data_IF_751454895824
#
_entry.id   IF_751454895824
#
_cell.length_a   1.000
_cell.length_b   1.000
_cell.length_c   1.000
_cell.angle_alpha   90.00
_cell.angle_beta   90.00
_cell.angle_gamma   90.00
#
_symmetry.space_group_name_H-M   'P 1'
#
loop_
_entity.id
_entity.type
_entity.pdbx_description
1 polymer ?
#
# COMPACT_ATOMS: atom_id res chain seq x y z
N UNK A 1 11.71 23.60 8.47
CA UNK A 1 11.39 22.50 7.57
C UNK A 1 11.65 21.21 7.67
N UNK A 2 12.60 21.22 8.17
CA UNK A 2 13.40 19.85 8.77
C UNK A 2 12.69 18.83 9.79
N UNK A 3 11.78 20.08 10.79
CA UNK A 3 11.38 19.25 11.96
C UNK A 3 9.93 19.05 11.19
N UNK A 4 9.01 19.40 10.42
CA UNK A 4 8.18 19.10 9.38
C UNK A 4 8.00 17.85 9.15
N UNK A 5 9.30 17.32 8.38
CA UNK A 5 9.65 16.24 7.79
C UNK A 5 9.96 15.36 9.00
N UNK A 6 10.64 15.66 9.91
CA UNK A 6 11.15 14.32 10.89
C UNK A 6 9.36 13.84 12.15
N UNK A 7 8.48 15.02 11.61
CA UNK A 7 7.59 14.53 12.63
C UNK A 7 6.62 13.57 11.60
N UNK A 8 6.71 13.90 10.36
CA UNK A 8 6.39 12.94 8.90
C UNK A 8 6.65 11.56 9.02
N UNK A 9 7.88 11.37 9.10
CA UNK A 9 8.87 10.33 8.95
C UNK A 9 8.82 9.10 10.37
N UNK A 10 8.78 10.05 11.51
CA UNK A 10 8.95 9.55 12.82
C UNK A 10 7.85 9.06 13.80
N UNK A 11 6.71 9.72 13.20
CA UNK A 11 5.30 10.10 13.98
C UNK A 11 4.03 9.75 12.91
N UNK A 12 4.53 10.29 11.63
CA UNK A 12 3.07 9.87 10.61
C UNK A 12 3.21 8.43 9.87
N UNK A 13 4.46 8.63 9.05
CA UNK A 13 4.42 7.15 8.54
C UNK A 13 3.95 5.90 9.22
N UNK A 14 5.31 6.17 10.33
CA UNK A 14 5.10 4.40 11.33
C UNK A 14 3.73 4.25 11.59
N UNK A 15 2.93 5.19 12.03
CA UNK A 15 1.72 5.39 12.98
C UNK A 15 0.48 4.39 11.46
N UNK A 16 0.48 4.89 9.94
CA UNK A 16 -0.02 5.08 8.65
C UNK A 16 0.31 3.61 8.40
N UNK A 17 1.09 3.24 8.59
CA UNK A 17 1.51 1.96 7.77
C UNK A 17 1.26 1.76 6.18
N UNK A 18 1.24 2.70 5.50
CA UNK A 18 0.88 2.42 3.89
C UNK A 18 1.57 1.48 3.58
N UNK A 19 2.39 0.81 3.43
CA UNK A 19 3.23 -0.34 2.87
C UNK A 19 1.98 -1.48 2.57
N UNK A 20 1.77 -1.76 3.79
CA UNK A 20 0.52 -2.85 4.41
C UNK A 20 -0.88 -2.76 2.92
N UNK A 21 -1.19 -1.75 2.48
CA UNK A 21 -2.20 -1.71 1.11
C UNK A 21 -2.08 -2.61 -0.02
N UNK A 22 -0.14 -2.76 -0.34
CA UNK A 22 0.32 -3.45 -1.17
C UNK A 22 0.83 -4.86 -0.62
N UNK A 23 0.63 -5.34 0.02
CA UNK A 23 1.45 -6.47 0.60
C UNK A 23 0.93 -7.39 1.00
N UNK A 24 0.89 -8.73 0.89
CA UNK A 24 0.52 -10.23 0.76
C UNK A 24 0.84 -10.43 2.48
N UNK A 25 -0.35 -11.04 3.58
CA UNK A 25 -0.20 -11.61 4.76
C UNK A 25 0.04 -13.20 4.30
N UNK A 26 1.60 -13.22 4.71
CA UNK A 26 2.22 -14.11 4.51
C UNK A 26 2.17 -15.39 5.29
N UNK A 27 1.46 -15.30 6.52
CA UNK A 27 1.11 -16.57 7.24
C UNK A 27 -0.11 -16.98 6.60
N UNK A 28 -0.96 -16.02 6.43
CA UNK A 28 -2.24 -17.02 5.38
C UNK A 28 -1.90 -17.25 4.03
N UNK A 29 -1.34 -17.08 3.49
CA UNK A 29 -0.74 -17.10 1.92
C UNK A 29 -0.03 -18.85 2.23
N UNK A 30 0.75 -18.85 3.00
CA UNK A 30 1.94 -20.14 3.45
C UNK A 30 1.02 -21.07 4.18
N UNK A 31 -0.01 -20.98 4.90
CA UNK A 31 -1.22 -21.89 5.44
C UNK A 31 -1.91 -22.56 4.05
N UNK A 32 -2.16 -21.61 3.18
CA UNK A 32 -3.18 -22.31 2.08
C UNK A 32 -1.87 -22.92 1.30
N UNK A 33 -0.84 -22.53 0.73
CA UNK A 33 -0.36 -23.00 0.03
C UNK A 33 0.58 -24.65 0.80
N UNK A 34 0.22 -24.65 1.81
CA UNK A 34 0.70 -25.81 2.57
C UNK A 34 -0.38 -26.89 2.50
N UNK A 35 -2.04 -26.44 2.41
CA UNK A 35 -2.96 -27.58 2.57
C UNK A 35 -2.83 -27.63 1.08
N UNK A 36 -2.88 -26.95 -0.29
CA UNK A 36 -2.86 -27.39 -1.42
C UNK A 36 -1.41 -28.39 -1.85
N UNK A 37 -0.33 -28.55 -0.81
CA UNK A 37 0.83 -29.27 -0.83
C UNK A 37 0.50 -30.67 -0.54
N UNK A 38 -0.52 -30.71 0.57
CA UNK A 38 -1.49 -31.41 1.05
C UNK A 38 -2.34 -32.54 0.78
N UNK A 39 -2.96 -31.93 -0.11
CA UNK A 39 -3.95 -32.41 -1.10
C UNK A 39 -3.69 -33.56 -2.36
N UNK A 40 -4.80 -34.50 -1.80
CA UNK A 40 -3.99 -35.58 -2.89
C UNK A 40 -4.39 -36.07 -4.71
N UNK A 41 -5.27 -34.91 -4.81
CA UNK A 41 -6.36 -34.45 -5.95
C UNK A 41 -5.18 -33.35 -6.91
N UNK A 42 -4.18 -33.30 -6.69
CA UNK A 42 -3.55 -32.17 -7.03
C UNK A 42 -3.36 -31.97 -8.93
N UNK A 43 -4.65 -31.13 -9.16
CA UNK A 43 -4.03 -30.47 -10.71
C UNK A 43 -2.94 -29.62 -10.74
N UNK A 44 -1.85 -29.50 -10.76
CA UNK A 44 -0.76 -28.64 -11.32
C UNK A 44 -1.10 -28.10 -12.47
N UNK A 45 -1.95 -26.69 -12.76
CA UNK A 45 -1.89 -26.76 -14.26
C UNK A 45 -0.55 -26.49 -14.63
N UNK A 46 -0.33 -26.75 -15.77
CA UNK A 46 0.72 -25.93 -16.29
C UNK A 46 1.29 -24.22 -16.21
N UNK A 47 1.44 -23.79 -15.05
CA UNK A 47 2.43 -22.77 -15.50
C UNK A 47 3.01 -22.54 -16.75
N UNK A 48 3.23 -20.95 -17.50
CA UNK A 48 4.34 -21.14 -18.03
C UNK A 48 5.74 -21.14 -17.40
N UNK A 49 6.61 -21.87 -17.71
CA UNK A 49 7.92 -21.31 -17.31
C UNK A 49 8.52 -19.92 -17.18
N UNK A 50 8.10 -18.81 -18.08
CA UNK A 50 8.63 -17.64 -17.91
C UNK A 50 7.55 -16.66 -16.64
N UNK A 51 6.53 -17.68 -16.16
CA UNK A 51 5.87 -16.46 -15.20
C UNK A 51 6.57 -16.79 -13.53
N UNK A 52 6.92 -15.46 -13.45
CA UNK A 52 7.09 -15.27 -12.07
C UNK A 52 6.08 -14.96 -11.14
N UNK A 53 6.30 -15.62 -9.69
CA UNK A 53 5.25 -15.12 -8.53
C UNK A 53 5.54 -13.65 -8.26
N UNK A 54 4.39 -12.93 -8.56
CA UNK A 54 4.06 -12.00 -8.43
C UNK A 54 2.61 -11.57 -7.30
N UNK A 55 3.10 -10.51 -6.54
CA UNK A 55 1.87 -9.67 -5.83
C UNK A 55 1.06 -9.04 -7.10
N UNK A 56 -0.55 -9.68 -6.51
CA UNK A 56 -1.77 -9.40 -7.45
C UNK A 56 -2.27 -8.18 -6.21
N UNK A 57 -3.09 -7.13 -6.65
CA UNK A 57 -2.84 -6.13 -6.29
C UNK A 57 -4.99 -6.37 -5.33
N UNK A 58 -4.77 -6.31 -4.51
CA UNK A 58 -6.45 -6.21 -4.08
C UNK A 58 -7.01 -5.39 -4.70
N UNK A 59 -8.07 -5.63 -5.30
CA UNK A 59 -9.09 -4.70 -5.77
C UNK A 59 -9.71 -3.36 -5.02
N UNK A 60 -10.14 -4.04 -3.58
CA UNK A 60 -10.14 -3.26 -2.19
C UNK A 60 -9.19 -2.63 -1.89
N UNK A 61 -7.85 -2.11 -1.55
CA UNK A 61 -7.38 -2.31 -1.16
C UNK A 61 -7.18 -2.02 0.63
N UNK A 62 -7.59 -3.41 0.64
CA UNK A 62 -7.27 -3.90 2.07
C UNK A 62 -5.76 -4.24 2.80
N UNK A 63 -5.86 -3.41 4.16
CA UNK A 63 -4.37 -4.01 4.68
C UNK A 63 -3.72 -5.75 4.04
N UNK A 64 -2.81 -6.12 3.92
CA UNK A 64 -2.28 -7.28 3.80
C UNK A 64 -3.33 -8.37 2.83
N UNK A 65 -4.25 -7.54 2.23
CA UNK A 65 -4.99 -7.96 1.29
C UNK A 65 -4.94 -8.49 -0.26
N UNK A 66 -3.66 -8.22 -0.58
CA UNK A 66 -3.00 -8.39 -1.73
C UNK A 66 -3.10 -10.22 -1.87
N UNK A 67 -2.98 -11.16 -3.01
CA UNK A 67 -2.63 -12.19 -2.70
C UNK A 67 -1.40 -12.05 -4.06
N UNK A 68 -1.58 -13.75 -3.89
CA UNK A 68 -0.36 -13.96 -5.36
C UNK A 68 -0.91 -15.66 -5.72
N UNK A 69 -0.40 -15.58 -6.97
CA UNK A 69 -1.32 -16.78 -7.96
C UNK A 69 -0.87 -18.66 -7.24
N UNK A 70 -1.39 -19.35 -6.30
CA UNK A 70 -1.03 -20.30 -5.94
C UNK A 70 -0.50 -21.46 -6.70
N UNK A 71 -0.88 -21.33 -8.29
CA UNK A 71 -0.42 -22.17 -9.57
C UNK A 71 0.56 -21.84 -9.65
N UNK A 72 1.10 -20.77 -9.36
CA UNK A 72 2.73 -20.01 -10.15
C UNK A 72 3.39 -20.54 -8.74
N UNK A 73 3.02 -20.62 -7.55
CA UNK A 73 3.34 -20.95 -6.74
C UNK A 73 3.99 -22.00 -6.22
N UNK A 74 2.75 -23.02 -6.49
CA UNK A 74 2.76 -24.80 -6.58
C UNK A 74 3.90 -25.12 -7.86
N UNK A 75 4.18 -24.63 -8.99
CA UNK A 75 4.69 -24.63 -9.77
C UNK A 75 6.03 -24.45 -9.66
N UNK A 76 6.52 -23.04 -8.99
CA UNK A 76 8.00 -23.18 -8.64
C UNK A 76 8.20 -23.56 -6.86
N UNK A 77 7.77 -24.14 -6.95
CA UNK A 77 7.80 -24.64 -5.67
C UNK A 77 7.54 -25.67 -5.32
N UNK A 78 7.88 -26.93 -5.52
CA UNK A 78 8.15 -28.35 -5.36
C UNK A 78 8.85 -29.32 -4.46
N UNK A 79 8.23 -29.69 -3.85
CA UNK A 79 9.00 -30.86 -2.49
C UNK A 79 9.45 -31.93 -3.32
N UNK A 80 10.46 -31.91 -2.81
CA UNK A 80 11.77 -33.12 -3.13
C UNK A 80 10.89 -34.61 -2.95
N UNK A 81 10.11 -34.61 -1.90
CA UNK A 81 8.83 -35.95 -1.69
C UNK A 81 7.61 -35.30 -0.74
N UNK A 82 6.84 -36.18 -0.63
CA UNK A 82 6.02 -35.58 0.25
C UNK A 82 5.76 -36.05 1.55
N UNK A 83 7.14 -36.36 2.37
CA UNK A 83 7.15 -36.11 3.64
C UNK A 83 6.87 -34.52 4.05
N UNK A 84 6.72 -34.79 5.58
CA UNK A 84 6.39 -33.55 6.20
C UNK A 84 7.55 -32.49 6.36
N UNK A 85 8.55 -33.21 6.42
CA UNK A 85 9.93 -32.13 6.15
C UNK A 85 9.99 -31.15 5.02
N UNK A 86 10.28 -32.60 3.83
CA UNK A 86 10.22 -31.72 2.32
C UNK A 86 9.05 -30.38 2.63
N UNK A 87 8.01 -30.74 3.14
CA UNK A 87 6.81 -29.67 3.03
C UNK A 87 6.62 -28.54 3.95
N UNK A 88 7.67 -28.73 5.03
CA UNK A 88 7.85 -27.38 5.53
C UNK A 88 8.92 -26.91 5.21
N UNK A 89 10.29 -27.60 4.38
CA UNK A 89 11.03 -26.89 4.06
C UNK A 89 10.34 -26.04 2.54
N UNK A 90 9.58 -26.63 1.88
CA UNK A 90 8.76 -25.79 0.62
C UNK A 90 8.50 -24.72 0.96
N UNK A 91 7.71 -24.81 2.47
CA UNK A 91 6.97 -23.48 2.74
C UNK A 91 7.58 -22.26 3.30
N UNK A 92 9.23 -22.62 3.99
CA UNK A 92 10.19 -21.59 4.42
C UNK A 92 10.52 -20.99 3.09
N UNK A 93 10.63 -21.91 2.01
CA UNK A 93 10.83 -21.07 0.33
C UNK A 93 10.17 -20.37 0.03
N UNK A 94 8.61 -20.43 0.23
CA UNK A 94 7.76 -20.05 -0.53
C UNK A 94 7.72 -18.80 0.79
N UNK A 95 7.76 -18.68 1.21
CA UNK A 95 7.40 -17.47 2.72
C UNK A 95 8.79 -17.07 3.04
N UNK A 96 9.78 -16.81 2.60
CA UNK A 96 11.03 -15.70 2.37
C UNK A 96 10.85 -15.48 0.78
N UNK A 97 10.34 -15.82 0.20
CA UNK A 97 9.93 -15.28 -1.25
C UNK A 97 8.75 -14.03 -1.29
N UNK A 98 7.68 -14.42 -0.47
CA UNK A 98 6.41 -13.82 -0.15
C UNK A 98 7.21 -12.05 0.49
N UNK A 99 8.26 -12.53 1.61
CA UNK A 99 8.96 -11.60 2.47
C UNK A 99 9.63 -10.54 1.54
N UNK A 100 10.61 -11.32 0.38
CA UNK A 100 11.47 -10.41 -0.56
C UNK A 100 9.94 -9.72 -1.27
N UNK A 101 9.37 -10.11 -1.35
CA UNK A 101 8.38 -9.23 -2.27
C UNK A 101 7.33 -8.29 -1.56
N UNK A 102 7.10 -8.40 -0.61
CA UNK A 102 6.76 -7.58 0.54
C UNK A 102 7.49 -6.58 0.87
N UNK A 103 9.00 -7.13 0.82
CA UNK A 103 9.76 -6.20 0.96
C UNK A 103 10.02 -4.78 0.01
N UNK A 104 10.04 -5.46 -1.19
CA UNK A 104 10.10 -4.56 -2.82
C UNK A 104 8.82 -3.83 -3.01
N UNK A 105 7.44 -4.19 -2.69
CA UNK A 105 6.38 -2.97 -2.10
C UNK A 105 6.68 -2.22 -1.04
N UNK A 106 7.20 -2.01 -0.09
CA UNK A 106 7.87 -1.65 0.79
C UNK A 106 8.43 -0.04 0.15
N UNK A 107 9.61 -0.86 -0.38
CA UNK A 107 10.56 0.45 -1.01
C UNK A 107 10.09 1.21 -1.92
N UNK A 108 8.69 0.40 -2.40
CA UNK A 108 8.29 1.50 -3.63
C UNK A 108 7.48 2.54 -2.83
N UNK A 109 6.67 1.84 -2.14
CA UNK A 109 6.12 3.05 -0.96
C UNK A 109 6.98 3.96 -0.08
N UNK A 110 8.06 3.42 0.13
CA UNK A 110 9.06 4.51 0.81
C UNK A 110 9.24 5.44 -0.52
N UNK A 111 9.40 5.18 -1.53
CA UNK A 111 9.69 6.31 -2.59
C UNK A 111 8.76 7.28 -3.01
N UNK A 112 7.52 6.50 -2.83
CA UNK A 112 6.38 7.62 -2.69
C UNK A 112 6.08 8.77 -1.43
N UNK A 113 5.98 8.00 -0.33
CA UNK A 113 6.28 8.64 1.01
C UNK A 113 7.41 9.89 0.82
N UNK A 114 8.85 9.63 -0.12
CA UNK A 114 9.55 10.80 -0.14
C UNK A 114 9.26 11.73 -1.11
N UNK A 115 8.27 11.49 -2.12
CA UNK A 115 7.82 12.41 -3.08
C UNK A 115 6.69 13.26 -2.31
N UNK A 116 5.70 12.29 -1.62
CA UNK A 116 5.29 13.36 -0.76
C UNK A 116 5.56 14.48 -0.31
N UNK A 117 6.54 13.68 1.20
CA UNK A 117 7.14 14.96 1.56
C UNK A 117 7.92 15.97 0.94
N UNK A 118 8.21 15.27 -0.27
CA UNK A 118 9.14 16.64 -0.95
C UNK A 118 8.12 17.84 -1.21
N UNK A 119 6.71 17.49 -1.66
CA UNK A 119 5.48 18.27 -2.17
C UNK A 119 5.20 18.83 -1.29
N UNK A 120 4.92 18.08 0.10
CA UNK A 120 4.65 18.79 1.32
C UNK A 120 5.24 20.39 1.49
N UNK A 121 6.31 20.10 1.59
CA UNK A 121 7.86 21.19 2.13
C UNK A 121 7.70 21.81 1.21
N UNK A 122 7.56 21.98 -0.01
CA UNK A 122 7.61 22.53 -1.35
C UNK A 122 6.49 23.25 -0.86
N UNK A 123 4.93 22.90 -1.04
CA UNK A 123 3.71 23.73 -0.87
C UNK A 123 3.92 24.32 0.61
N UNK A 124 4.41 23.91 1.36
CA UNK A 124 4.61 25.13 2.64
C UNK A 124 5.48 26.11 2.42
N UNK A 125 6.59 25.74 1.76
CA UNK A 125 7.74 26.80 2.05
C UNK A 125 7.19 28.02 0.79
N UNK A 126 6.43 27.78 -0.43
CA UNK A 126 5.78 28.58 -1.36
C UNK A 126 4.90 29.41 -0.74
N UNK A 127 3.92 28.69 0.24
CA UNK A 127 2.85 29.53 0.83
C UNK A 127 2.95 30.00 1.60
N UNK A 128 4.03 30.40 3.10
CA UNK A 128 4.66 30.81 3.69
C UNK A 128 5.83 31.73 3.58
N UNK A 129 6.73 31.24 2.82
CA UNK A 129 8.46 31.65 2.97
C UNK A 129 8.45 32.37 1.83
N UNK A 130 8.43 31.77 0.42
CA UNK A 130 8.72 32.07 -0.93
C UNK A 130 8.73 33.62 -0.93
N UNK A 131 9.37 34.48 -1.61
CA UNK A 131 9.49 35.88 -1.39
C UNK A 131 8.00 35.91 -2.70
N UNK A 132 8.08 35.21 -3.43
CA UNK A 132 7.15 35.37 -4.43
C UNK A 132 5.79 34.39 -4.37
N UNK A 133 5.38 33.63 -2.95
CA UNK A 133 4.44 32.91 -2.70
C UNK A 133 3.63 34.06 -2.15
N UNK A 134 2.08 33.69 -1.79
CA UNK A 134 1.33 34.25 -0.61
C UNK A 134 1.33 34.83 0.37
N UNK A 135 2.17 34.61 1.14
CA UNK A 135 2.78 34.58 2.57
C UNK A 135 1.42 34.74 3.49
N UNK A 136 0.98 32.99 3.30
CA UNK A 136 -0.12 32.82 4.49
C UNK A 136 0.85 32.72 5.81
N UNK A 137 0.01 33.47 6.78
CA UNK A 137 0.31 33.74 7.88
C UNK A 137 0.33 32.62 8.87
N UNK A 138 0.19 32.48 10.43
CA UNK A 138 -0.43 31.26 11.40
C UNK A 138 -0.72 30.75 10.54
N UNK A 139 -0.26 29.10 11.16
CA UNK A 139 -0.94 27.84 10.87
C UNK A 139 -2.50 27.76 11.71
N UNK A 140 -3.81 28.09 11.00
CA UNK A 140 -4.75 28.11 11.65
C UNK A 140 -6.19 26.89 11.00
N UNK A 141 -7.08 26.68 11.65
CA UNK A 141 -7.90 25.88 11.02
C UNK A 141 -8.54 26.28 9.86
N UNK A 142 -8.85 27.37 9.35
CA UNK A 142 -8.90 28.37 7.94
C UNK A 142 -7.43 28.24 6.81
N UNK A 143 -6.22 28.37 7.65
CA UNK A 143 -4.91 28.04 7.11
C UNK A 143 -4.11 26.72 7.61
N UNK A 144 -5.04 25.84 7.02
CA UNK A 144 -3.63 24.45 7.84
C UNK A 144 -2.28 24.50 6.90
N UNK A 145 -1.33 23.58 7.67
CA UNK A 145 -0.25 23.50 6.78
C UNK A 145 -0.39 22.34 5.55
N UNK A 146 -1.45 21.72 5.29
CA UNK A 146 -1.46 20.88 4.09
C UNK A 146 -3.37 20.99 3.46
N UNK A 147 -3.15 21.72 2.58
CA UNK A 147 -4.58 21.55 2.02
C UNK A 147 -5.21 19.99 2.60
N UNK A 148 -6.62 20.40 2.35
CA UNK A 148 -7.49 19.62 2.26
C UNK A 148 -8.04 18.97 0.49
N UNK A 149 -7.09 17.53 1.07
CA UNK A 149 -7.61 16.82 -0.36
C UNK A 149 -9.17 16.07 -0.79
N UNK A 150 -9.53 16.05 0.39
CA UNK A 150 -10.37 14.75 0.48
C UNK A 150 -11.82 15.47 2.00
N UNK A 151 -12.97 15.47 1.44
CA UNK A 151 -13.74 15.68 2.17
C UNK A 151 -14.16 14.28 3.08
N UNK A 152 -13.92 14.61 4.24
CA UNK A 152 -14.33 14.03 5.29
C UNK A 152 -15.23 14.59 6.03
N UNK A 153 -16.75 14.18 5.90
CA UNK A 153 -17.26 14.88 6.72
C UNK A 153 -18.04 13.89 8.49
N UNK A 154 -17.73 13.31 8.37
CA UNK A 154 -17.68 12.43 10.08
C UNK A 154 -16.67 13.45 11.10
N UNK A 155 -17.01 12.96 12.34
CA UNK A 155 -16.66 13.43 13.33
C UNK A 155 -15.03 12.85 13.23
N UNK A 156 -14.52 13.84 14.41
CA UNK A 156 -12.83 13.03 14.65
C UNK A 156 -13.12 11.57 15.47
N UNK A 157 -12.26 10.93 15.06
CA UNK A 157 -12.34 9.25 15.63
C UNK A 157 -10.76 8.44 15.22
N UNK A 158 -10.53 7.47 15.60
CA UNK A 158 -9.15 6.60 15.44
C UNK A 158 -9.30 6.29 14.53
N UNK A 159 -7.71 6.37 13.72
CA UNK A 159 -7.47 6.14 12.52
C UNK A 159 -8.05 4.48 11.95
N UNK A 160 -7.91 3.82 12.83
CA UNK A 160 -8.47 2.60 12.81
C UNK A 160 -9.79 2.41 11.92
N UNK A 161 -10.86 3.57 12.96
CA UNK A 161 -12.53 3.76 12.76
C UNK A 161 -12.78 4.24 11.65
N UNK A 162 -11.58 5.35 10.84
CA UNK A 162 -11.53 6.53 9.77
C UNK A 162 -11.58 5.20 8.94
N UNK A 163 -9.97 4.79 8.73
CA UNK A 163 -9.64 3.76 7.88
C UNK A 163 -11.02 2.75 7.36
N UNK A 164 -11.56 1.79 8.38
CA UNK A 164 -12.83 1.14 8.05
C UNK A 164 -13.94 1.64 6.91
N UNK A 165 -13.77 3.19 7.50
CA UNK A 165 -15.05 3.67 6.76
C UNK A 165 -14.72 3.51 5.03
N UNK A 166 -13.89 3.28 4.61
CA UNK A 166 -13.43 3.70 3.12
C UNK A 166 -14.17 1.88 2.52
N UNK A 167 -14.45 1.37 3.08
CA UNK A 167 -14.83 -0.10 2.75
C UNK A 167 -16.39 -0.55 3.11
N UNK A 168 -17.05 0.89 3.73
CA UNK A 168 -18.45 1.02 4.00
C UNK A 168 -19.27 1.57 2.94
N UNK A 169 -20.03 1.27 2.16
CA UNK A 169 -20.65 1.82 0.90
C UNK A 169 -21.18 3.11 1.80
N UNK A 170 -21.73 3.50 2.53
CA UNK A 170 -22.66 4.01 3.17
C UNK A 170 -22.00 5.19 3.65
N UNK A 171 -21.07 4.91 3.64
CA UNK A 171 -19.85 6.33 4.32
C UNK A 171 -18.70 6.27 3.19
N UNK A 172 -17.93 5.32 2.64
CA UNK A 172 -17.01 5.54 1.54
C UNK A 172 -18.02 7.23 0.34
N UNK A 173 -18.88 6.61 0.06
CA UNK A 173 -19.57 7.37 -1.09
C UNK A 173 -19.36 9.14 -0.87
N UNK A 174 -19.26 9.52 0.76
CA UNK A 174 -19.08 10.49 1.09
C UNK A 174 -17.27 11.06 1.12
N UNK A 175 -16.46 10.39 1.18
CA UNK A 175 -15.21 10.22 1.33
C UNK A 175 -14.84 11.21 -0.45
N UNK A 176 -15.32 12.31 -0.43
CA UNK A 176 -14.86 13.09 -2.09
C UNK A 176 -13.54 13.51 -2.01
N UNK A 177 -12.77 13.12 -3.24
CA UNK A 177 -11.48 13.78 -3.69
C UNK A 177 -11.96 15.48 -4.41
N UNK A 178 -11.11 15.97 -3.67
CA UNK A 178 -11.90 17.55 -4.20
C UNK A 178 -10.51 17.43 -5.72
N UNK A 179 -11.08 18.29 -6.51
CA UNK A 179 -10.17 18.39 -8.02
C UNK A 179 -9.41 19.38 -7.74
N UNK A 180 -8.75 19.50 -8.38
CA UNK A 180 -7.15 20.38 -8.56
C UNK A 180 -6.44 19.89 -10.15
N UNK A 181 -5.03 20.30 -10.00
CA UNK A 181 -4.30 20.05 -11.00
C UNK A 181 -2.97 20.07 -11.18
N UNK A 182 -2.59 18.69 -11.66
CA UNK A 182 -0.36 18.14 -11.22
C UNK A 182 -0.08 19.05 -12.61
N UNK A 183 1.09 19.90 -11.22
CA UNK A 183 2.37 20.57 -11.98
C UNK A 183 3.07 19.54 -12.75
N UNK A 184 2.95 20.16 -14.03
CA UNK A 184 3.70 19.31 -15.37
C UNK A 184 3.29 18.20 -15.83
N UNK A 185 1.88 17.46 -15.13
CA UNK A 185 1.09 16.40 -15.56
C UNK A 185 0.61 16.86 -17.17
N UNK A 186 -0.14 15.26 -17.61
CA UNK A 186 -1.13 15.65 -18.91
C UNK A 186 -2.21 16.20 -18.18
N UNK A 187 -2.87 17.52 -18.87
CA UNK A 187 -3.85 17.85 -18.55
C UNK A 187 -5.30 16.70 -18.41
N UNK A 188 -4.97 16.47 -19.86
CA UNK A 188 -6.09 15.38 -20.17
C UNK A 188 -5.88 13.99 -19.65
N UNK A 189 -4.94 13.60 -18.29
CA UNK A 189 -5.32 12.42 -17.98
C UNK A 189 -6.10 12.92 -16.35
N UNK A 190 -6.90 12.03 -16.62
CA UNK A 190 -7.61 12.50 -15.01
C UNK A 190 -6.88 11.59 -13.76
N UNK A 191 -5.95 12.59 -12.83
CA UNK A 191 -5.41 12.16 -11.85
C UNK A 191 -6.20 11.39 -10.43
N UNK A 192 -7.50 11.23 -10.43
CA UNK A 192 -8.34 10.55 -9.76
C UNK A 192 -8.82 9.23 -10.15
N UNK A 193 -8.66 8.89 -11.67
CA UNK A 193 -8.76 7.55 -12.33
C UNK A 193 -7.53 6.30 -11.54
N UNK A 194 -7.56 4.85 -11.37
CA UNK A 194 -6.80 4.08 -11.17
C UNK A 194 -6.11 3.98 -12.07
#
# INVERSE_FOLDING_TARGET
MNCIRKIIWEDIFPRIRLWEFFQVDVHKAVEQFRILLTQENRRVTKSDPKEHLKIIQDPEYRRLGCAVDMNVALATFVPHDHGPAAIEECCNWFRQRLEELNSEKQHLTHCHQEQAVNCLLGNVFYERLAGHGPKVGAVTRNHPLVTRYFTFPFEEMALSTEESMIHLPDKACFLMAHNGWVMGDDPLRNFAEP
#
